data_IF_119618795897
#
_entry.id   IF_119618795897
#
_cell.length_a   1.000
_cell.length_b   1.000
_cell.length_c   1.000
_cell.angle_alpha   90.00
_cell.angle_beta   90.00
_cell.angle_gamma   90.00
#
_symmetry.space_group_name_H-M   'P 1'
#
loop_
_entity.id
_entity.type
_entity.pdbx_description
1 polymer ?
#
# COMPACT_ATOMS: atom_id res chain seq x y z
N UNK A 1 1.48 -7.48 -3.17
CA UNK A 1 2.13 -7.37 -1.84
C UNK A 1 1.05 -7.47 -0.03
N UNK A 2 0.08 -6.36 0.00
CA UNK A 2 -0.49 -6.62 1.14
C UNK A 2 -1.52 -7.87 1.56
N UNK A 3 -2.17 -8.58 0.26
CA UNK A 3 -3.02 -9.65 0.17
C UNK A 3 -1.93 -11.06 0.46
N UNK A 4 -0.70 -11.02 -0.35
CA UNK A 4 0.18 -12.05 0.12
C UNK A 4 1.27 -11.86 1.08
N UNK A 5 0.82 -10.74 1.82
CA UNK A 5 1.79 -11.55 3.53
C UNK A 5 0.16 -11.98 4.19
N UNK A 6 -0.67 -11.09 3.81
CA UNK A 6 -2.14 -11.47 4.87
C UNK A 6 -2.33 -13.13 4.34
N UNK A 7 -2.41 -13.75 2.96
CA UNK A 7 -2.28 -15.27 3.02
C UNK A 7 -1.23 -15.85 3.80
N UNK A 8 -0.25 -15.54 3.93
CA UNK A 8 1.03 -16.16 4.79
C UNK A 8 0.39 -15.92 5.99
N UNK A 9 -0.03 -14.59 6.82
CA UNK A 9 -0.57 -15.07 8.08
C UNK A 9 -1.74 -15.92 8.44
N UNK A 10 -2.67 -15.39 7.97
CA UNK A 10 -3.67 -16.27 7.87
C UNK A 10 -3.31 -18.17 7.69
N UNK A 11 -2.20 -18.69 7.28
CA UNK A 11 -1.99 -19.86 7.22
C UNK A 11 -1.18 -20.17 8.36
N UNK A 12 -0.62 -19.52 9.17
CA UNK A 12 0.12 -19.70 10.36
C UNK A 12 -0.76 -20.46 11.85
N UNK A 13 -2.33 -19.26 11.66
CA UNK A 13 -2.37 -19.93 12.59
C UNK A 13 -2.00 -18.96 13.98
N UNK A 14 -2.89 -18.96 14.75
CA UNK A 14 -3.37 -18.34 16.19
C UNK A 14 -2.42 -16.75 15.95
N UNK A 15 -2.64 -15.95 15.37
CA UNK A 15 -1.99 -14.96 15.04
C UNK A 15 -3.58 -13.94 14.73
N UNK A 16 -3.66 -13.18 15.73
CA UNK A 16 -4.81 -12.19 15.61
C UNK A 16 -4.53 -10.73 14.97
N UNK A 17 -4.41 -10.60 13.59
CA UNK A 17 -4.06 -9.18 12.88
C UNK A 17 -4.98 -8.22 13.21
N UNK A 18 -4.18 -7.01 13.68
CA UNK A 18 -4.89 -5.50 13.53
C UNK A 18 -5.25 -5.22 12.53
N UNK A 19 -4.26 -4.78 11.94
CA UNK A 19 -3.78 -4.20 10.72
C UNK A 19 -2.71 -4.83 9.56
N UNK A 20 -2.90 -4.78 8.57
CA UNK A 20 -1.47 -4.88 7.82
C UNK A 20 -1.83 -3.34 6.32
N UNK A 21 -1.41 -2.69 6.67
CA UNK A 21 -1.12 -1.66 5.64
C UNK A 21 0.06 -1.46 4.43
N UNK A 22 0.31 -1.09 2.70
CA UNK A 22 1.44 -0.28 2.61
C UNK A 22 0.92 1.16 2.58
N UNK A 23 2.04 1.40 3.00
CA UNK A 23 2.04 3.40 2.98
C UNK A 23 3.16 4.12 2.12
N UNK A 24 2.90 5.14 1.86
CA UNK A 24 3.66 5.99 1.12
C UNK A 24 5.03 6.65 2.33
N UNK A 25 6.10 5.91 2.36
CA UNK A 25 7.21 6.04 3.28
C UNK A 25 7.18 7.37 3.68
N UNK A 26 7.51 8.60 2.75
CA UNK A 26 7.08 10.07 3.36
C UNK A 26 6.24 10.76 3.69
N UNK A 27 5.13 10.21 3.28
CA UNK A 27 3.51 10.51 3.33
C UNK A 27 2.66 9.90 4.68
N UNK A 28 3.49 8.66 4.74
CA UNK A 28 2.61 7.75 5.46
C UNK A 28 0.70 7.33 5.27
N UNK A 29 0.44 7.85 3.56
CA UNK A 29 -0.49 7.59 3.05
C UNK A 29 -1.06 5.68 3.03
N UNK A 30 -2.07 5.80 3.17
CA UNK A 30 -2.52 4.04 3.03
C UNK A 30 -2.79 4.25 1.68
N UNK A 31 -1.80 3.28 0.94
CA UNK A 31 -2.04 2.55 -0.34
C UNK A 31 -2.32 1.49 -0.75
N UNK A 32 -2.29 0.92 0.27
CA UNK A 32 -3.37 -0.26 0.16
C UNK A 32 -2.92 -1.23 1.56
N UNK A 33 -4.51 -1.77 1.54
CA UNK A 33 -4.80 -2.40 3.49
C UNK A 33 -5.81 -3.28 3.31
N UNK A 34 -6.18 -3.77 4.45
CA UNK A 34 -6.74 -5.04 4.77
C UNK A 34 -8.29 -4.32 4.56
N UNK A 35 -9.18 -4.66 4.53
CA UNK A 35 -10.38 -4.25 4.42
C UNK A 35 -11.06 -3.40 5.85
N UNK A 36 -10.13 -3.63 7.10
CA UNK A 36 -10.83 -2.49 8.03
C UNK A 36 -9.72 -1.49 7.93
N UNK A 37 -8.21 -1.36 7.18
CA UNK A 37 -8.05 -0.34 7.06
C UNK A 37 -8.67 0.92 5.62
N UNK A 38 -8.45 1.84 5.82
CA UNK A 38 -9.28 2.97 4.88
C UNK A 38 -8.03 3.44 4.03
N UNK A 39 -8.07 3.13 3.06
CA UNK A 39 -7.36 3.58 1.83
C UNK A 39 -7.27 5.32 2.06
N UNK A 40 -6.11 6.03 1.99
CA UNK A 40 -6.44 7.18 1.65
C UNK A 40 -6.50 8.07 0.48
N UNK A 41 -6.95 8.84 0.17
CA UNK A 41 -7.01 10.05 -1.41
C UNK A 41 -6.02 10.09 -1.37
N UNK A 42 -4.74 10.43 -1.08
CA UNK A 42 -3.27 11.16 -1.38
C UNK A 42 -3.56 12.65 -1.58
N UNK A 43 -3.69 13.52 -0.81
CA UNK A 43 -3.48 15.17 -0.12
C UNK A 43 -1.96 15.30 -0.10
N UNK A 44 -1.05 14.32 -0.45
CA UNK A 44 0.18 15.27 -0.26
C UNK A 44 1.20 14.53 -1.24
N UNK A 45 2.52 15.00 -1.63
CA UNK A 45 3.41 14.53 -2.65
C UNK A 45 3.98 13.57 -1.95
N UNK A 46 4.21 12.37 -2.87
CA UNK A 46 5.05 10.85 -3.04
C UNK A 46 6.72 11.01 -2.48
N UNK A 47 7.36 10.57 -2.11
CA UNK A 47 8.40 10.55 -1.68
C UNK A 47 9.03 9.85 -3.03
N UNK A 48 9.62 10.37 -4.38
CA UNK A 48 10.32 9.60 -5.17
C UNK A 48 11.12 9.23 -5.29
N UNK A 49 12.28 8.28 -5.28
CA UNK A 49 13.45 8.26 -5.46
C UNK A 49 14.11 8.40 -6.89
N UNK A 50 15.59 8.61 -7.08
CA UNK A 50 16.51 9.03 -7.64
C UNK A 50 16.21 8.47 -9.34
N UNK A 51 15.92 6.73 -8.96
CA UNK A 51 14.86 6.21 -10.34
C UNK A 51 14.15 5.97 -10.57
N UNK A 52 13.13 6.97 -10.07
CA UNK A 52 11.49 7.14 -10.26
C UNK A 52 10.49 6.09 -9.33
N UNK A 53 11.49 5.25 -8.73
CA UNK A 53 10.09 4.38 -7.88
C UNK A 53 10.11 5.48 -6.72
N UNK A 54 8.63 5.22 -6.05
CA UNK A 54 8.51 5.52 -4.58
C UNK A 54 8.79 4.56 -3.36
N UNK A 55 8.75 5.36 -2.66
CA UNK A 55 9.34 4.78 -1.12
C UNK A 55 8.18 4.30 -0.96
N UNK A 56 7.93 3.07 -0.52
CA UNK A 56 6.56 2.22 0.14
C UNK A 56 7.16 1.99 1.66
N UNK A 57 6.64 1.75 2.23
CA UNK A 57 6.40 1.13 3.71
C UNK A 57 5.63 -0.16 4.14
N UNK A 58 6.18 -0.92 4.53
CA UNK A 58 4.51 -2.16 4.75
C UNK A 58 4.35 -2.22 6.24
N UNK A 59 3.38 -1.99 7.05
CA UNK A 59 3.66 -1.85 8.16
C UNK A 59 2.41 -2.89 8.58
N UNK A 60 2.90 -3.58 9.81
CA UNK A 60 2.19 -4.69 10.66
C UNK A 60 1.42 -4.76 12.31
N UNK A 61 0.73 -4.81 12.33
CA UNK A 61 0.48 -5.34 13.78
C UNK A 61 -0.05 -6.84 13.92
N UNK A 62 -0.16 -7.55 15.29
CA UNK A 62 -0.95 -8.68 15.39
C UNK A 62 -0.48 -8.94 16.56
N UNK A 63 -1.68 -9.74 17.34
CA UNK A 63 -1.31 -10.44 18.34
C UNK A 63 -1.13 -11.68 18.51
N UNK A 64 -0.03 -12.27 19.39
CA UNK A 64 0.14 -13.58 19.64
C UNK A 64 -0.56 -14.10 20.92
N UNK A 65 -1.17 -14.65 21.29
CA UNK A 65 -1.65 -14.89 22.23
C UNK A 65 -2.29 -13.15 23.25
N UNK A 66 -1.85 -13.24 24.16
CA UNK A 66 -1.94 -11.79 24.72
C UNK A 66 -0.47 -10.71 24.07
N UNK A 67 0.28 -11.03 23.63
CA UNK A 67 1.22 -10.07 22.99
C UNK A 67 1.09 -9.35 22.02
N UNK A 68 0.71 -7.96 22.01
CA UNK A 68 1.03 -7.47 20.63
C UNK A 68 2.21 -6.75 20.35
N UNK A 69 2.65 -7.51 18.65
CA UNK A 69 3.43 -7.29 18.05
C UNK A 69 3.60 -6.39 16.82
N UNK A 70 4.37 -5.64 16.70
CA UNK A 70 4.60 -4.55 16.00
C UNK A 70 5.65 -4.57 14.66
N UNK A 71 6.21 -4.75 13.23
CA UNK A 71 6.88 -4.90 12.62
C UNK A 71 6.52 -3.99 11.56
N UNK A 72 7.82 -3.25 10.65
CA UNK A 72 7.55 -2.92 9.60
C UNK A 72 9.04 -3.18 8.46
N UNK A 73 8.58 -2.77 7.15
CA UNK A 73 9.25 -3.30 6.14
C UNK A 73 9.72 -2.36 5.33
N UNK A 74 10.39 -1.83 4.54
CA UNK A 74 10.68 -1.46 3.03
C UNK A 74 10.34 -1.73 1.79
N UNK A 75 9.47 -1.40 1.07
CA UNK A 75 8.98 -1.73 -0.17
C UNK A 75 9.21 -0.70 -0.65
N UNK A 76 10.41 -1.11 -1.86
CA UNK A 76 10.45 -0.28 -3.42
C UNK A 76 9.22 -0.37 -3.96
N UNK A 77 8.39 0.86 -4.28
CA UNK A 77 7.16 0.76 -5.06
C UNK A 77 7.38 1.19 -6.66
N UNK A 78 7.24 0.23 -7.51
CA UNK A 78 7.52 0.84 -8.80
C UNK A 78 6.17 1.31 -9.39
N UNK A 79 6.12 2.76 -10.09
CA UNK A 79 4.64 2.88 -10.56
C UNK A 79 4.63 1.78 -11.60
N UNK A 80 3.46 1.43 -12.10
CA UNK A 80 3.20 0.56 -12.52
C UNK A 80 2.31 1.28 -14.05
N UNK A 81 2.77 2.33 -13.68
CA UNK A 81 2.24 3.38 -14.88
C UNK A 81 3.01 3.42 -16.50
N UNK A 82 2.91 2.10 -17.06
CA UNK A 82 3.17 2.05 -18.33
C UNK A 82 1.61 2.86 -18.87
N UNK A 83 1.77 3.40 -20.27
CA UNK A 83 1.34 4.64 -20.85
C UNK A 83 -0.72 4.76 -20.64
N UNK A 84 -1.26 4.27 -19.53
CA UNK A 84 -2.78 3.68 -19.70
C UNK A 84 -3.45 4.18 -18.97
N UNK A 85 -2.73 5.58 -17.87
CA UNK A 85 -3.57 6.48 -16.76
C UNK A 85 -3.97 7.35 -17.54
N UNK A 86 -3.87 7.88 -18.69
CA UNK A 86 -4.39 9.26 -19.29
C UNK A 86 -5.87 9.32 -19.78
N UNK A 87 -6.72 9.58 -18.89
CA UNK A 87 -8.10 9.80 -19.02
C UNK A 87 -8.11 10.87 -19.68
N UNK A 88 -8.20 11.10 -21.01
CA UNK A 88 -8.89 11.73 -22.02
C UNK A 88 -9.65 11.21 -23.63
N UNK A 89 -10.53 10.80 -22.99
CA UNK A 89 -12.10 10.54 -23.94
C UNK A 89 -12.32 12.35 -23.84
N UNK A 90 -11.82 13.11 -25.30
CA UNK A 90 -12.26 14.32 -25.56
C UNK A 90 -13.30 13.65 -27.00
N UNK A 91 -14.49 13.24 -26.69
CA UNK A 91 -15.29 13.33 -27.65
C UNK A 91 -15.77 14.77 -28.23
N UNK A 92 -15.10 14.52 -30.01
CA UNK A 92 -15.92 15.76 -30.64
C UNK A 92 -14.74 16.35 -31.41
N UNK A 93 -15.34 15.33 -33.01
CA UNK A 93 -15.44 15.96 -34.38
C UNK A 93 -16.18 17.06 -34.68
N UNK A 94 -16.34 17.80 -35.20
CA UNK A 94 -15.79 18.09 -36.96
C UNK A 94 -16.01 19.78 -37.05
N UNK A 95 -15.11 20.15 -37.85
CA UNK A 95 -15.26 21.52 -38.84
C UNK A 95 -14.66 21.15 -40.15
#
# INVERSE_FOLDING_TARGET
>A
IVAQCRSVIDAEGGIDLDYIALVDAGTFEILAGTQSVPVGEGAAAPTILSDGSREGRLLVAAKVGTTRLIDNMEVPLRDTSGPSGRLAERSGELA
#
